data_IF_279840111136
#
_entry.id   IF_279840111136
#
_cell.length_a   1.000
_cell.length_b   1.000
_cell.length_c   1.000
_cell.angle_alpha   90.00
_cell.angle_beta   90.00
_cell.angle_gamma   90.00
#
_symmetry.space_group_name_H-M   'P 1'
#
loop_
_entity.id
_entity.type
_entity.pdbx_description
1 polymer ?
#
# COMPACT_ATOMS: atom_id res chain seq x y z
N UNK A 1 30.99 1.40 3.74
CA UNK A 1 30.39 0.67 3.93
C UNK A 1 29.73 -0.10 2.73
N UNK A 2 29.50 -1.32 3.04
CA UNK A 2 29.42 -2.33 1.86
C UNK A 2 28.21 -1.91 1.45
N UNK A 3 27.47 -1.44 0.02
CA UNK A 3 26.92 -1.07 -0.97
C UNK A 3 26.22 -2.50 -0.34
N UNK A 4 25.01 -2.51 -0.22
CA UNK A 4 23.64 -3.92 0.21
C UNK A 4 23.49 -3.69 -1.50
N UNK A 5 23.47 -5.34 -2.10
CA UNK A 5 23.07 -5.26 -3.37
C UNK A 5 21.60 -6.06 -3.12
N UNK A 6 20.42 -5.05 -3.98
CA UNK A 6 19.12 -5.67 -4.34
C UNK A 6 19.15 -7.35 -4.67
N UNK A 7 18.62 -8.36 -4.22
CA UNK A 7 18.64 -9.26 -4.67
C UNK A 7 17.16 -9.40 -5.54
N UNK A 8 17.16 -10.01 -6.93
CA UNK A 8 15.67 -10.57 -7.16
C UNK A 8 15.56 -11.91 -7.49
N UNK A 9 14.81 -12.68 -6.98
CA UNK A 9 14.10 -13.78 -7.04
C UNK A 9 12.28 -13.70 -7.78
N UNK A 10 11.94 -15.45 -7.98
CA UNK A 10 10.59 -14.99 -8.17
C UNK A 10 10.02 -16.52 -7.38
N UNK A 11 8.88 -15.96 -6.40
CA UNK A 11 8.54 -16.80 -5.94
C UNK A 11 6.99 -17.27 -6.45
N UNK A 12 6.52 -18.32 -6.53
CA UNK A 12 5.44 -18.89 -7.35
C UNK A 12 4.15 -19.15 -6.42
N UNK A 13 3.04 -18.61 -6.27
CA UNK A 13 2.19 -18.00 -5.97
C UNK A 13 0.82 -18.32 -6.63
N UNK A 14 0.17 -19.80 -6.57
CA UNK A 14 -0.97 -20.43 -7.55
C UNK A 14 -0.05 -20.40 -8.96
N UNK A 15 -0.84 -19.57 -9.71
CA UNK A 15 -1.00 -19.57 -10.38
C UNK A 15 -0.06 -18.18 -11.22
N UNK A 16 0.46 -17.62 -10.64
CA UNK A 16 0.94 -16.31 -10.89
C UNK A 16 2.53 -16.53 -10.28
N UNK A 17 3.94 -16.13 -10.72
CA UNK A 17 4.90 -15.84 -10.39
C UNK A 17 5.26 -14.21 -10.07
N UNK A 18 5.74 -14.17 -8.67
CA UNK A 18 6.00 -12.92 -8.14
C UNK A 18 7.57 -12.44 -8.11
N UNK A 19 7.70 -11.44 -8.94
CA UNK A 19 9.50 -11.40 -8.62
C UNK A 19 9.42 -10.04 -7.57
N UNK A 20 10.31 -10.74 -6.32
CA UNK A 20 10.33 -10.30 -5.33
C UNK A 20 12.03 -9.96 -5.10
N UNK A 21 12.30 -9.03 -4.83
CA UNK A 21 13.31 -8.04 -4.03
C UNK A 21 13.87 -7.83 -2.85
N UNK A 22 14.93 -8.27 -2.40
CA UNK A 22 15.83 -8.38 -0.94
C UNK A 22 17.10 -7.46 -0.83
N UNK A 23 17.06 -6.75 -0.13
CA UNK A 23 18.00 -5.93 0.48
C UNK A 23 18.76 -6.74 1.83
N UNK A 24 19.61 -7.33 1.76
CA UNK A 24 20.07 -8.27 2.98
C UNK A 24 19.87 -9.81 2.61
N UNK A 25 20.17 -10.35 3.88
CA UNK A 25 18.80 -11.45 3.79
C UNK A 25 18.80 -12.28 4.90
N UNK A 26 18.01 -13.46 4.66
CA UNK A 26 16.98 -13.09 5.72
C UNK A 26 17.99 -13.95 7.28
N UNK A 27 17.82 -13.58 8.75
CA UNK A 27 18.75 -13.84 9.49
C UNK A 27 17.33 -13.99 10.72
N UNK A 28 17.66 -14.73 11.35
CA UNK A 28 17.04 -15.12 12.86
C UNK A 28 17.34 -13.73 14.02
N UNK A 29 18.56 -13.42 13.97
CA UNK A 29 18.63 -12.17 14.36
C UNK A 29 18.34 -10.52 13.83
N UNK A 30 17.88 -10.67 12.91
CA UNK A 30 17.47 -9.23 11.98
C UNK A 30 16.17 -9.27 11.88
N UNK A 31 15.40 -8.19 11.99
CA UNK A 31 13.85 -8.10 11.88
C UNK A 31 13.89 -7.91 9.99
N UNK A 32 12.81 -8.21 9.62
CA UNK A 32 12.10 -8.29 8.04
C UNK A 32 11.11 -7.33 8.65
N UNK A 33 11.32 -6.63 7.18
CA UNK A 33 10.39 -5.60 6.89
C UNK A 33 9.68 -5.86 5.23
N UNK A 34 8.65 -5.53 5.06
CA UNK A 34 7.94 -6.26 3.69
C UNK A 34 7.53 -4.56 3.31
N UNK A 35 8.12 -4.14 2.43
CA UNK A 35 7.28 -2.99 1.72
C UNK A 35 6.27 -2.94 0.48
N UNK A 36 5.10 -2.60 0.31
CA UNK A 36 3.77 -3.12 -0.57
C UNK A 36 3.19 -1.84 -1.23
N UNK A 37 4.07 -1.85 -2.62
CA UNK A 37 3.41 -0.83 -3.61
C UNK A 37 2.18 -0.61 -3.83
N UNK A 38 1.66 0.45 -4.56
CA UNK A 38 0.18 0.73 -4.44
C UNK A 38 0.56 1.13 -6.51
N UNK A 39 -1.10 1.91 -7.06
CA UNK A 39 -1.07 1.73 -8.24
C UNK A 39 -0.57 3.59 -8.69
N UNK A 40 0.09 3.47 -9.81
CA UNK A 40 0.29 2.40 -10.87
C UNK A 40 1.52 1.75 -11.11
N UNK A 41 2.63 1.91 -9.64
CA UNK A 41 3.41 1.57 -9.66
C UNK A 41 4.10 0.31 -9.67
N UNK A 42 5.65 -0.14 -9.46
CA UNK A 42 6.01 -1.65 -8.68
C UNK A 42 6.74 -1.54 -7.85
N UNK A 43 7.44 -2.51 -6.94
CA UNK A 43 8.43 -2.56 -6.26
C UNK A 43 9.49 -1.59 -6.36
N UNK A 44 9.66 -1.12 -7.89
CA UNK A 44 10.94 -0.12 -7.72
C UNK A 44 10.86 1.48 -6.89
N UNK A 45 9.30 1.75 -7.02
CA UNK A 45 9.11 3.22 -6.01
C UNK A 45 9.89 3.12 -4.78
N UNK A 46 10.00 1.85 -4.03
CA UNK A 46 10.67 1.52 -2.40
C UNK A 46 12.38 1.50 -2.85
N UNK A 47 12.64 1.62 -3.77
CA UNK A 47 14.59 1.17 -3.99
C UNK A 47 14.91 2.22 -2.87
N UNK A 48 15.00 3.45 -2.83
CA UNK A 48 15.75 4.20 -2.10
C UNK A 48 15.19 4.39 -0.61
N UNK A 49 14.31 4.10 -0.17
CA UNK A 49 13.70 3.67 1.27
C UNK A 49 14.43 2.15 1.76
N UNK A 50 14.10 1.55 0.79
CA UNK A 50 14.74 -0.26 0.95
C UNK A 50 15.99 0.06 1.28
N UNK A 51 16.90 0.56 0.56
CA UNK A 51 18.15 1.08 0.88
C UNK A 51 18.87 1.14 1.90
N UNK A 52 18.03 2.43 2.45
CA UNK A 52 18.04 2.83 4.15
C UNK A 52 18.22 2.11 5.01
N UNK A 53 16.32 2.07 5.17
CA UNK A 53 16.16 0.53 5.93
C UNK A 53 17.29 -0.40 5.81
N UNK A 54 17.40 -0.78 4.42
CA UNK A 54 18.34 -2.49 4.93
C UNK A 54 19.97 -2.77 5.36
N UNK A 55 20.31 -1.47 6.25
CA UNK A 55 20.94 -1.10 7.06
C UNK A 55 20.88 -1.73 8.16
N UNK A 56 19.87 -2.00 8.78
CA UNK A 56 19.61 -2.21 10.10
C UNK A 56 18.24 -3.45 9.81
N UNK A 57 17.54 -3.70 9.03
CA UNK A 57 16.90 -4.79 8.53
C UNK A 57 16.84 -5.64 7.18
N UNK A 58 16.55 -6.80 7.16
CA UNK A 58 16.12 -7.50 6.10
C UNK A 58 14.87 -7.10 5.41
N UNK A 59 15.13 -6.47 4.24
CA UNK A 59 14.20 -5.63 3.71
C UNK A 59 13.64 -6.22 2.34
N UNK A 60 12.26 -6.80 2.38
CA UNK A 60 11.87 -7.36 1.05
C UNK A 60 10.59 -6.48 0.18
N UNK A 61 10.56 -6.22 -0.98
CA UNK A 61 9.73 -5.36 -1.57
C UNK A 61 9.35 -6.75 -2.70
N UNK A 62 8.11 -6.63 -3.49
CA UNK A 62 7.40 -7.37 -4.45
C UNK A 62 6.70 -6.65 -5.18
N UNK A 63 6.88 -7.02 -6.60
CA UNK A 63 6.12 -6.46 -7.57
C UNK A 63 4.50 -7.25 -7.46
N UNK A 64 3.35 -6.75 -6.97
CA UNK A 64 1.96 -7.17 -6.94
C UNK A 64 1.63 -7.67 -8.28
N UNK A 65 1.14 -8.56 -8.28
CA UNK A 65 0.47 -9.03 -9.63
C UNK A 65 0.07 -8.16 -10.86
N UNK A 66 0.41 -8.41 -11.77
CA UNK A 66 0.16 -7.85 -12.73
C UNK A 66 0.82 -7.06 -12.89
N UNK A 67 1.81 -6.51 -11.98
CA UNK A 67 2.80 -5.55 -12.23
C UNK A 67 4.47 -5.26 -12.60
N UNK A 68 5.45 -4.76 -12.51
CA UNK A 68 6.63 -4.79 -12.61
C UNK A 68 7.16 -6.32 -13.69
N UNK A 69 7.85 -7.20 -13.12
CA UNK A 69 8.44 -8.19 -13.51
C UNK A 69 7.45 -9.55 -12.94
N UNK A 70 6.05 -9.31 -12.45
CA UNK A 70 4.95 -10.48 -12.06
C UNK A 70 4.65 -10.76 -12.84
N UNK A 71 3.78 -12.03 -12.83
CA UNK A 71 2.99 -12.54 -13.64
C UNK A 71 2.08 -11.80 -13.89
N UNK A 72 1.11 -11.65 -15.35
CA UNK A 72 -0.14 -11.07 -15.31
C UNK A 72 -1.75 -12.02 -14.59
N UNK A 73 -2.45 -11.65 -14.34
CA UNK A 73 -3.57 -12.77 -14.03
C UNK A 73 -3.89 -13.21 -15.26
N UNK A 74 -4.78 -14.54 -15.37
CA UNK A 74 -5.24 -14.73 -16.70
C UNK A 74 -6.87 -13.94 -16.36
N UNK A 75 -7.14 -14.01 -15.34
CA UNK A 75 -8.41 -13.39 -15.21
C UNK A 75 -8.62 -12.07 -14.28
N UNK A 76 -9.79 -11.17 -14.71
CA UNK A 76 -9.76 -9.97 -13.85
C UNK A 76 -10.22 -10.49 -12.51
N UNK A 77 -10.82 -11.13 -12.04
CA UNK A 77 -11.27 -11.90 -10.50
C UNK A 77 -9.91 -11.76 -9.92
N UNK A 78 -8.88 -12.83 -10.57
CA UNK A 78 -7.19 -13.02 -9.74
C UNK A 78 -6.95 -11.63 -8.93
N UNK A 79 -7.49 -10.74 -9.43
CA UNK A 79 -7.06 -8.78 -8.71
C UNK A 79 -7.64 -8.95 -7.39
N UNK A 80 -9.14 -10.01 -7.23
CA UNK A 80 -9.75 -9.46 -5.94
C UNK A 80 -8.70 -9.77 -4.16
N UNK A 81 -8.92 -9.15 -3.43
CA UNK A 81 -7.87 -9.15 -2.46
C UNK A 81 -7.75 -11.00 -2.08
N UNK A 82 -8.77 -11.73 -2.00
CA UNK A 82 -8.07 -12.47 -1.10
C UNK A 82 -6.81 -13.13 -2.07
N UNK A 83 -6.76 -13.27 -3.32
CA UNK A 83 -5.47 -13.34 -3.85
C UNK A 83 -4.22 -13.09 -3.96
N UNK A 84 -4.89 -11.26 -3.61
CA UNK A 84 -3.50 -10.30 -3.03
C UNK A 84 -3.05 -10.44 -1.61
N UNK A 85 -3.59 -11.19 -0.79
CA UNK A 85 -3.83 -11.78 0.80
C UNK A 85 -2.61 -12.64 0.84
N UNK A 86 -3.02 -13.92 -0.25
CA UNK A 86 -2.47 -15.40 -0.07
C UNK A 86 -1.18 -14.99 -0.90
N UNK A 87 -1.04 -13.91 -2.28
CA UNK A 87 0.20 -13.80 -2.23
C UNK A 87 1.29 -13.09 -1.59
N UNK A 88 1.13 -12.03 -0.73
CA UNK A 88 1.79 -11.42 0.15
C UNK A 88 2.08 -12.68 1.55
N UNK A 89 1.11 -13.50 1.51
CA UNK A 89 1.18 -14.75 3.11
C UNK A 89 2.52 -15.29 2.32
N UNK A 90 2.09 -15.73 0.68
CA UNK A 90 3.43 -16.66 0.01
C UNK A 90 4.65 -15.98 0.24
N UNK A 91 4.70 -14.63 -0.21
CA UNK A 91 6.16 -13.36 -0.28
C UNK A 91 6.34 -13.90 1.34
N UNK A 92 5.87 -12.89 2.18
CA UNK A 92 6.28 -13.59 3.67
C UNK A 92 6.69 -15.13 4.06
N UNK A 93 6.24 -16.57 3.80
CA UNK A 93 6.47 -17.69 4.54
C UNK A 93 7.66 -17.90 3.39
N UNK A 94 8.37 -17.30 2.41
CA UNK A 94 9.26 -18.10 1.68
C UNK A 94 10.39 -17.17 1.92
N UNK A 95 10.26 -16.20 2.23
CA UNK A 95 11.70 -14.96 2.76
C UNK A 95 11.84 -14.75 3.92
N UNK A 96 10.58 -14.88 4.83
CA UNK A 96 10.67 -14.80 6.47
C UNK A 96 10.23 -15.98 7.03
N UNK A 97 10.78 -17.29 6.85
CA UNK A 97 9.80 -18.54 7.41
C UNK A 97 9.50 -19.06 8.44
N UNK A 98 10.45 -17.94 9.89
CA UNK A 98 10.65 -17.93 10.96
C UNK A 98 9.95 -17.07 11.80
N UNK A 99 9.79 -15.64 11.14
CA UNK A 99 9.27 -15.17 11.68
C UNK A 99 8.36 -13.63 11.32
N UNK A 100 7.63 -13.14 12.41
CA UNK A 100 6.43 -11.91 11.88
C UNK A 100 7.34 -10.85 11.14
N UNK A 101 6.86 -10.55 9.89
CA UNK A 101 6.89 -9.14 9.29
C UNK A 101 6.56 -7.86 10.12
N UNK A 102 7.34 -6.84 9.64
CA UNK A 102 6.66 -5.73 9.94
C UNK A 102 6.31 -4.90 8.43
N UNK A 103 5.16 -4.98 8.13
CA UNK A 103 4.63 -4.69 7.05
C UNK A 103 4.70 -3.31 6.71
N UNK A 104 4.56 -2.52 5.58
CA UNK A 104 5.24 -1.13 5.08
C UNK A 104 4.50 -0.74 3.96
N UNK A 105 2.90 0.10 3.45
CA UNK A 105 2.43 -0.09 2.49
C UNK A 105 1.41 1.63 2.46
N UNK A 106 1.69 1.88 1.08
CA UNK A 106 0.93 2.97 0.90
C UNK A 106 -0.01 2.28 -0.59
N UNK A 107 -1.29 3.76 -1.10
CA UNK A 107 -1.72 3.68 -2.02
C UNK A 107 -3.08 2.01 -1.92
N UNK A 108 -2.70 1.19 -3.14
CA UNK A 108 -3.40 -0.13 -3.42
C UNK A 108 -2.72 -1.00 -2.26
N UNK A 109 -1.30 -0.97 -2.27
CA UNK A 109 -0.30 -1.76 -0.80
C UNK A 109 -1.25 -1.39 0.00
N UNK A 110 -1.50 -0.32 0.71
CA UNK A 110 -2.25 -0.37 1.82
C UNK A 110 -3.56 -1.10 1.63
N UNK A 111 -4.56 -0.72 0.89
CA UNK A 111 -5.72 -1.35 0.64
C UNK A 111 -5.53 -2.23 0.84
N UNK A 112 -5.43 -3.19 0.18
CA UNK A 112 -5.23 -4.88 0.40
C UNK A 112 -4.45 -5.10 1.64
N UNK A 113 -3.53 -4.54 2.21
CA UNK A 113 -3.16 -5.07 3.46
C UNK A 113 -4.07 -5.17 5.07
N UNK A 114 -4.80 -4.07 4.50
CA UNK A 114 -5.94 -3.73 5.46
C UNK A 114 -7.04 -5.04 5.29
N UNK A 115 -7.57 -5.15 4.29
CA UNK A 115 -8.61 -6.52 4.10
C UNK A 115 -7.76 -7.85 4.52
N UNK A 116 -6.41 -8.13 4.65
CA UNK A 116 -6.29 -9.21 5.23
C UNK A 116 -5.62 -8.98 7.14
N UNK A 117 -5.23 -7.55 7.78
CA UNK A 117 -5.26 -7.45 8.48
C UNK A 117 -6.94 -7.22 9.29
N UNK A 118 -7.57 -6.65 8.96
CA UNK A 118 -9.05 -6.62 9.44
C UNK A 118 -9.42 -7.33 9.38
N UNK A 119 -9.13 -8.93 8.34
CA UNK A 119 -9.59 -10.10 7.92
C UNK A 119 -9.04 -11.20 9.21
N UNK A 120 -7.91 -11.15 10.08
CA UNK A 120 -7.01 -11.55 11.04
C UNK A 120 -6.35 -12.62 9.88
N UNK A 121 -6.15 -12.27 8.59
CA UNK A 121 -5.99 -13.54 8.09
C UNK A 121 -4.24 -13.31 7.96
N UNK A 122 -3.62 -11.89 8.15
CA UNK A 122 -2.05 -12.03 8.35
C UNK A 122 -1.82 -11.95 9.29
N UNK A 123 -2.60 -12.01 10.88
CA UNK A 123 -2.53 -11.79 12.38
C UNK A 123 -1.07 -12.87 12.67
N UNK A 124 -0.81 -14.25 11.92
CA UNK A 124 0.29 -14.74 12.30
C UNK A 124 1.62 -14.31 11.19
N UNK A 125 1.08 -13.47 10.39
CA UNK A 125 2.59 -13.27 9.50
C UNK A 125 3.01 -11.54 9.54
N UNK A 126 2.33 -10.64 10.42
CA UNK A 126 2.74 -9.01 10.82
C UNK A 126 2.71 -8.97 12.06
N UNK A 127 4.26 -8.68 12.63
CA UNK A 127 4.61 -7.89 14.22
C UNK A 127 3.55 -6.61 14.09
N UNK A 128 4.19 -5.67 13.78
CA UNK A 128 3.78 -4.41 13.18
C UNK A 128 2.99 -3.82 11.67
N UNK A 129 2.50 -2.86 12.09
CA UNK A 129 1.86 -2.54 9.97
C UNK A 129 2.27 -0.85 10.34
N UNK A 130 2.76 -0.12 9.59
CA UNK A 130 2.53 1.22 8.69
C UNK A 130 1.79 1.61 7.81
N UNK A 131 0.77 2.16 7.78
CA UNK A 131 0.44 2.00 7.04
C UNK A 131 0.20 3.70 6.41
N UNK A 132 -0.10 4.35 4.98
CA UNK A 132 -0.20 5.45 4.51
C UNK A 132 -1.27 5.42 4.14
N UNK A 133 -2.30 5.02 3.55
CA UNK A 133 -3.81 4.99 3.16
C UNK A 133 -4.56 4.16 3.86
N UNK A 134 -5.78 4.42 4.63
CA UNK A 134 -6.38 3.95 5.40
C UNK A 134 -7.54 2.90 4.45
N UNK A 135 -8.40 2.31 5.48
CA UNK A 135 -9.05 0.84 4.77
C UNK A 135 -10.24 1.59 3.74
N UNK A 136 -10.61 0.49 2.88
CA UNK A 136 -11.70 0.96 2.17
C UNK A 136 -13.18 1.34 2.82
N UNK A 137 -13.17 0.09 4.11
CA UNK A 137 -14.63 0.22 4.96
C UNK A 137 -14.30 1.32 5.86
N UNK A 138 -13.53 1.98 5.66
CA UNK A 138 -13.02 3.39 6.38
C UNK A 138 -13.67 4.47 5.60
N UNK A 139 -13.49 4.41 4.09
CA UNK A 139 -14.00 5.35 3.17
C UNK A 139 -15.32 5.38 3.01
N UNK A 140 -16.36 4.11 3.05
CA UNK A 140 -17.52 3.42 3.19
C UNK A 140 -18.45 3.82 4.28
N UNK A 141 -17.48 3.87 5.54
CA UNK A 141 -18.70 4.40 7.29
C UNK A 141 -18.04 6.34 6.99
N UNK A 142 -17.17 6.77 6.33
CA UNK A 142 -17.20 8.08 6.19
C UNK A 142 -18.82 8.19 5.50
N UNK A 143 -18.92 8.04 4.16
CA UNK A 143 -19.69 8.54 3.10
C UNK A 143 -21.54 7.94 4.28
N UNK A 144 -21.33 6.67 4.62
CA UNK A 144 -22.29 6.48 5.37
C UNK A 144 -22.74 7.48 6.41
N UNK A 145 -21.68 7.67 7.33
CA UNK A 145 -21.77 8.73 8.45
C UNK A 145 -21.98 10.36 7.92
N UNK A 146 -21.53 10.65 6.51
CA UNK A 146 -21.77 11.80 6.40
C UNK A 146 -23.08 12.35 5.63
N UNK A 147 -23.75 11.31 4.91
CA UNK A 147 -25.19 10.91 4.21
C UNK A 147 -26.29 10.83 5.47
N UNK A 148 -25.96 10.25 6.88
CA UNK A 148 -27.01 9.97 8.09
C UNK A 148 -26.82 11.87 8.23
N UNK A 149 -25.69 12.48 8.26
CA UNK A 149 -26.26 13.91 8.94
C UNK A 149 -27.42 14.65 8.00
N UNK A 150 -27.82 13.92 6.90
CA UNK A 150 -29.52 14.71 6.12
C UNK A 150 -29.21 16.35 6.35
N UNK A 151 -27.82 17.02 6.25
CA UNK A 151 -27.95 18.35 5.70
C UNK A 151 -27.25 19.00 4.76
N UNK A 152 -27.52 20.20 4.27
CA UNK A 152 -27.04 21.08 3.24
C UNK A 152 -25.28 20.64 3.13
N UNK A 153 -24.59 21.02 4.25
CA UNK A 153 -23.10 21.25 4.29
C UNK A 153 -22.04 19.43 3.97
N UNK A 154 -23.31 18.65 4.86
CA UNK A 154 -22.69 17.07 4.54
C UNK A 154 -22.95 16.77 2.90
N UNK A 155 -24.29 16.79 2.41
CA UNK A 155 -23.96 16.87 0.98
C UNK A 155 -23.15 17.52 0.14
N UNK A 156 -22.96 18.67 0.74
CA UNK A 156 -21.32 19.30 -0.02
C UNK A 156 -20.28 18.71 0.34
N UNK A 157 -20.02 18.07 0.95
CA UNK A 157 -18.68 17.42 1.65
C UNK A 157 -18.78 16.13 0.88
N UNK A 158 -19.68 15.27 0.74
CA UNK A 158 -20.11 14.37 -0.24
C UNK A 158 -19.93 14.58 -1.66
N UNK A 159 -20.06 15.40 -2.07
CA UNK A 159 -20.11 16.04 -3.93
C UNK A 159 -18.40 16.16 -3.68
N UNK A 160 -18.15 17.06 -2.46
CA UNK A 160 -16.10 17.71 -2.70
C UNK A 160 -15.69 16.37 -3.10
N UNK A 161 -16.11 15.62 -1.92
CA UNK A 161 -15.54 14.09 -2.44
C UNK A 161 -15.38 13.21 -3.35
N UNK A 162 -16.55 13.03 -3.60
CA UNK A 162 -16.79 12.19 -5.01
C UNK A 162 -15.76 12.92 -6.41
N UNK A 163 -15.86 14.54 -6.10
CA UNK A 163 -15.49 15.07 -7.01
C UNK A 163 -13.68 14.74 -7.14
N UNK A 164 -13.41 14.80 -5.87
CA UNK A 164 -11.67 14.57 -5.72
C UNK A 164 -11.43 12.85 -6.28
N UNK A 165 -11.84 12.13 -5.89
CA UNK A 165 -12.10 11.15 -6.06
C UNK A 165 -12.69 10.70 -7.33
N UNK A 166 -13.00 11.43 -8.29
CA UNK A 166 -13.65 11.17 -9.75
C UNK A 166 -13.20 9.86 -10.17
N UNK A 167 -11.77 10.01 -10.12
CA UNK A 167 -10.94 8.79 -10.75
C UNK A 167 -10.89 7.76 -10.28
N UNK A 168 -11.34 7.47 -9.44
CA UNK A 168 -11.83 5.90 -8.94
C UNK A 168 -12.97 5.21 -9.84
N UNK A 169 -14.16 6.21 -10.06
CA UNK A 169 -15.34 5.55 -10.91
C UNK A 169 -15.08 5.75 -12.21
N UNK A 170 -13.95 7.32 -12.82
CA UNK A 170 -13.26 6.84 -14.11
C UNK A 170 -12.96 5.30 -14.09
N UNK A 171 -12.11 4.56 -13.04
CA UNK A 171 -11.47 3.11 -13.59
C UNK A 171 -12.34 2.50 -13.43
N UNK A 172 -13.57 2.21 -12.87
CA UNK A 172 -14.65 1.52 -13.20
C UNK A 172 -15.28 1.15 -15.05
N UNK A 173 -15.26 2.49 -15.87
CA UNK A 173 -15.65 1.98 -16.44
C UNK A 173 -15.13 1.54 -17.67
N UNK A 174 -15.35 0.67 -18.37
CA UNK A 174 -15.07 -0.47 -19.54
C UNK A 174 -14.38 0.68 -20.62
N UNK A 175 -12.78 -0.31 -20.50
CA UNK A 175 -11.92 0.34 -22.37
C UNK A 175 -11.52 1.78 -21.69
N UNK A 176 -12.39 2.45 -21.44
CA UNK A 176 -11.70 4.00 -21.29
C UNK A 176 -10.52 3.78 -20.59
N UNK A 177 -10.17 4.22 -19.41
CA UNK A 177 -9.15 3.92 -18.74
C UNK A 177 -7.30 3.45 -19.51
N UNK A 178 -7.92 2.03 -20.09
CA UNK A 178 -6.88 1.77 -20.28
C UNK A 178 -6.90 2.30 -22.14
N UNK A 179 -7.80 3.24 -22.77
CA UNK A 179 -7.06 3.97 -23.89
C UNK A 179 -6.71 5.32 -23.65
N UNK A 180 -7.02 5.53 -22.79
CA UNK A 180 -6.40 7.26 -21.96
C UNK A 180 -4.72 6.64 -21.37
N UNK A 181 -4.41 5.86 -20.76
CA UNK A 181 -3.29 5.36 -20.21
C UNK A 181 -2.56 4.76 -21.60
N UNK A 182 -2.76 4.45 -22.68
CA UNK A 182 -2.26 3.57 -24.34
C UNK A 182 -2.42 4.96 -24.92
N UNK A 183 -3.31 6.34 -25.02
CA UNK A 183 -2.73 7.56 -25.98
C UNK A 183 -1.65 8.16 -25.66
N UNK A 184 -1.29 8.36 -23.81
CA UNK A 184 -0.43 9.16 -23.43
C UNK A 184 -0.11 9.38 -22.51
N UNK A 185 -1.40 8.89 -21.39
CA UNK A 185 -1.17 9.15 -20.04
C UNK A 185 -0.08 8.72 -18.80
N UNK A 186 0.34 7.38 -19.51
CA UNK A 186 1.93 6.70 -19.49
C UNK A 186 3.24 7.87 -19.70
N UNK A 187 2.85 8.67 -20.88
CA UNK A 187 4.25 9.38 -21.07
C UNK A 187 4.42 10.56 -20.12
N UNK A 188 3.53 10.84 -19.60
CA UNK A 188 3.25 12.52 -18.96
C UNK A 188 2.91 12.57 -17.37
N UNK A 189 2.32 10.99 -16.77
CA UNK A 189 2.54 10.28 -15.25
C UNK A 189 3.52 11.08 -14.69
N UNK A 190 4.77 10.31 -14.96
CA UNK A 190 6.48 10.49 -14.61
C UNK A 190 6.63 11.99 -14.22
N UNK A 191 5.97 13.09 -14.97
CA UNK A 191 6.21 14.57 -14.66
C UNK A 191 5.07 15.36 -13.61
N UNK A 192 3.78 14.33 -13.74
CA UNK A 192 2.85 14.81 -12.89
C UNK A 192 3.10 14.57 -11.40
N UNK A 193 3.81 13.36 -11.15
CA UNK A 193 4.19 12.99 -9.91
C UNK A 193 5.49 13.64 -9.49
N UNK A 194 6.70 13.88 -10.51
CA UNK A 194 7.71 14.82 -10.41
C UNK A 194 7.13 16.06 -9.98
N UNK A 195 6.13 16.33 -10.32
CA UNK A 195 5.86 17.70 -10.38
C UNK A 195 4.82 18.29 -9.03
N UNK A 196 3.94 16.88 -8.29
CA UNK A 196 3.76 16.98 -7.26
C UNK A 196 4.88 17.06 -5.54
N UNK A 197 5.90 15.86 -5.98
CA UNK A 197 6.59 15.34 -5.60
C UNK A 197 7.97 16.41 -5.23
N UNK A 198 7.73 17.69 -6.45
CA UNK A 198 8.79 18.48 -6.64
C UNK A 198 10.62 17.66 -7.01
N UNK A 199 10.46 16.28 -7.20
CA UNK A 199 11.58 15.63 -7.76
C UNK A 199 11.60 15.16 -8.98
N UNK A 200 12.51 14.95 -9.41
CA UNK A 200 12.65 14.28 -11.11
C UNK A 200 12.58 12.76 -11.04
N UNK A 201 11.04 12.28 -11.42
CA UNK A 201 11.00 10.83 -11.65
C UNK A 201 11.16 10.35 -12.79
N UNK A 202 12.14 9.30 -13.27
CA UNK A 202 12.03 8.69 -14.03
C UNK A 202 10.89 7.70 -14.55
N UNK A 203 10.25 7.62 -15.59
CA UNK A 203 9.66 6.55 -16.13
C UNK A 203 10.12 5.32 -15.90
N UNK A 204 8.85 4.37 -14.89
CA UNK A 204 9.28 3.09 -14.90
C UNK A 204 8.88 2.37 -16.45
N UNK A 205 9.84 1.32 -16.69
CA UNK A 205 9.59 0.61 -18.15
C UNK A 205 8.59 -0.16 -17.73
N UNK A 206 7.28 -0.44 -17.03
CA UNK A 206 6.42 -1.34 -17.14
C UNK A 206 5.10 -0.81 -16.68
N UNK A 207 5.54 0.97 -16.42
CA UNK A 207 4.57 2.10 -15.93
C UNK A 207 3.12 1.45 -16.62
N UNK A 208 3.27 1.56 -17.93
CA UNK A 208 1.92 1.12 -18.80
C UNK A 208 1.62 -0.09 -18.84
N UNK A 209 2.11 -1.11 -18.58
CA UNK A 209 1.84 -2.61 -18.10
C UNK A 209 0.86 -2.50 -16.64
N UNK A 210 2.02 -2.12 -16.08
CA UNK A 210 1.22 -1.96 -14.55
C UNK A 210 -0.28 -1.30 -14.57
N UNK A 211 -0.07 -0.24 -15.03
CA UNK A 211 -0.93 0.96 -15.08
C UNK A 211 -2.47 0.07 -15.72
N UNK A 212 -2.35 -0.23 -16.89
CA UNK A 212 -3.61 -1.23 -18.07
C UNK A 212 -4.22 -2.41 -17.11
N UNK A 213 -2.75 -3.39 -15.95
CA UNK A 213 -3.43 -4.41 -15.49
C UNK A 213 -4.07 -3.94 -14.36
N UNK A 214 -3.56 -3.85 -13.38
CA UNK A 214 -4.02 -3.02 -11.87
C UNK A 214 -5.12 -2.45 -11.87
N UNK A 215 -5.56 -1.72 -13.33
CA UNK A 215 -7.10 -1.07 -13.20
C UNK A 215 -8.05 -1.94 -12.66
N UNK A 216 -7.69 -3.46 -12.40
CA UNK A 216 -8.43 -4.56 -12.11
C UNK A 216 -8.97 -4.51 -10.88
N UNK A 217 -7.59 -3.89 -9.71
CA UNK A 217 -8.16 -3.53 -8.69
C UNK A 217 -8.95 -2.67 -8.19
N UNK A 218 -9.29 -1.77 -8.59
CA UNK A 218 -10.47 -0.85 -8.60
C UNK A 218 -11.89 -1.49 -9.03
N UNK A 219 -11.81 -2.45 -9.96
CA UNK A 219 -12.92 -3.42 -10.35
C UNK A 219 -13.24 -4.50 -9.31
N UNK A 220 -12.45 -4.86 -9.32
CA UNK A 220 -12.77 -6.11 -8.18
C UNK A 220 -12.98 -5.73 -6.66
N UNK A 221 -12.38 -4.72 -6.01
CA UNK A 221 -12.44 -4.13 -4.60
C UNK A 221 -13.16 -3.27 -3.97
N UNK A 222 -13.44 -2.14 -4.77
CA UNK A 222 -14.13 -1.40 -4.58
C UNK A 222 -15.71 -1.01 -4.16
N UNK A 223 -16.42 -1.88 -4.69
CA UNK A 223 -17.53 -1.69 -5.07
C UNK A 223 -18.58 -2.45 -3.30
N UNK A 224 -18.17 -3.32 -2.80
CA UNK A 224 -18.50 -4.06 -1.36
C UNK A 224 -17.78 -3.11 -0.36
N UNK A 225 -16.44 -2.79 -0.25
CA UNK A 225 -16.40 -2.07 1.35
C UNK A 225 -16.97 -1.03 0.93
N UNK A 226 -17.26 -0.09 0.07
CA UNK A 226 -18.02 1.48 -0.27
C UNK A 226 -19.26 1.43 -0.04
N UNK A 227 -20.09 0.57 -0.42
CA UNK A 227 -22.12 0.01 -0.29
C UNK A 227 -21.96 -0.60 0.94
N UNK A 228 -21.23 -1.39 1.23
CA UNK A 228 -21.70 -2.35 2.79
C UNK A 228 -20.44 -2.20 3.51
N UNK A 229 -19.73 -1.26 4.18
CA UNK A 229 -18.70 -1.55 4.86
C UNK A 229 -18.77 -2.42 5.77
N UNK A 230 -17.36 -3.18 6.33
CA UNK A 230 -17.68 -4.04 7.48
C UNK A 230 -17.03 -3.29 8.48
N UNK A 231 -17.36 -3.94 10.15
CA UNK A 231 -16.94 -3.21 11.05
C UNK A 231 -15.54 -4.50 12.09
N UNK A 232 -14.97 -5.16 10.93
CA UNK A 232 -13.87 -5.71 11.50
C UNK A 232 -12.47 -4.86 12.23
N UNK A 233 -12.36 -5.59 13.36
CA UNK A 233 -11.55 -4.66 14.16
C UNK A 233 -10.18 -5.60 14.34
N UNK A 234 -8.87 -5.49 14.50
CA UNK A 234 -7.75 -6.00 14.67
C UNK A 234 -7.04 -5.04 15.82
N UNK A 235 -6.06 -6.18 16.13
CA UNK A 235 -4.96 -5.64 17.60
C UNK A 235 -3.91 -5.64 17.46
N UNK A 236 -3.53 -5.89 15.81
CA UNK A 236 -2.17 -6.25 15.25
C UNK A 236 -1.67 -3.73 15.68
N UNK A 237 -0.55 -4.15 16.37
CA UNK A 237 -0.06 -3.02 16.36
C UNK A 237 0.42 -2.10 15.25
N UNK A 238 -0.49 -0.99 15.11
CA UNK A 238 -0.51 -0.09 13.76
C UNK A 238 0.05 1.14 13.96
N UNK A 239 0.80 1.87 12.48
CA UNK A 239 1.32 2.88 13.00
C UNK A 239 0.79 3.49 11.37
N UNK A 240 -0.07 4.61 11.59
CA UNK A 240 -0.97 5.42 10.40
C UNK A 240 0.27 6.54 10.42
N UNK A 241 1.07 6.77 9.12
CA UNK A 241 1.41 7.71 8.93
C UNK A 241 0.64 8.73 8.14
N UNK A 242 0.13 9.62 8.05
CA UNK A 242 -0.44 10.91 7.57
C UNK A 242 0.26 11.95 6.84
N UNK A 243 0.25 11.49 5.62
CA UNK A 243 1.15 12.62 4.14
C UNK A 243 0.18 14.13 4.09
N UNK A 244 1.13 14.96 4.89
CA UNK A 244 -0.43 15.91 5.10
C UNK A 244 -0.73 17.44 3.97
N UNK A 245 -0.17 16.81 2.50
CA UNK A 245 -0.55 17.30 1.20
C UNK A 245 -0.74 16.13 0.37
N UNK A 246 -1.74 15.33 0.61
CA UNK A 246 -1.59 14.13 -0.23
C UNK A 246 -3.42 14.10 -0.65
N UNK A 247 -3.52 14.61 -1.66
CA UNK A 247 -4.54 15.15 -2.35
C UNK A 247 -5.94 13.82 -2.55
N UNK A 248 -5.37 12.51 -2.23
CA UNK A 248 -5.86 11.41 -2.66
C UNK A 248 -6.54 10.86 -1.25
N UNK A 249 -5.66 11.19 -0.20
CA UNK A 249 -6.06 10.58 1.49
C UNK A 249 -6.54 11.94 2.49
N UNK A 250 -7.85 11.63 2.64
CA UNK A 250 -8.37 12.91 3.22
C UNK A 250 -7.65 12.50 4.95
N UNK A 251 -7.22 13.57 5.79
CA UNK A 251 -7.01 13.60 7.49
C UNK A 251 -7.63 12.57 8.08
N UNK A 252 -9.06 13.31 7.88
CA UNK A 252 -9.86 12.82 9.15
C UNK A 252 -10.10 11.41 8.92
N UNK A 253 -10.02 10.42 7.55
CA UNK A 253 -10.74 9.12 7.39
C UNK A 253 -9.63 8.37 7.89
N UNK A 254 -8.38 8.88 7.67
CA UNK A 254 -7.14 7.92 8.28
C UNK A 254 -7.11 8.24 9.91
N UNK A 255 -7.37 9.27 10.34
CA UNK A 255 -7.22 9.70 11.47
C UNK A 255 -8.77 8.25 12.29
N UNK A 256 -9.99 8.47 11.88
CA UNK A 256 -10.90 7.57 12.44
C UNK A 256 -10.71 6.06 12.05
N UNK A 257 -9.55 5.61 11.78
CA UNK A 257 -8.63 4.61 11.80
C UNK A 257 -8.55 3.80 13.31
N UNK A 258 -8.83 4.94 14.19
CA UNK A 258 -8.76 4.20 15.62
C UNK A 258 -9.90 3.46 15.91
N UNK A 259 -10.65 3.35 15.37
CA UNK A 259 -12.06 2.76 15.85
C UNK A 259 -12.05 1.33 15.03
N UNK A 260 -10.96 1.08 14.45
CA UNK A 260 -10.81 -0.44 14.07
C UNK A 260 -9.61 -1.32 14.44
N UNK A 261 -8.81 -0.37 15.22
CA UNK A 261 -7.51 -1.03 15.44
C UNK A 261 -7.15 -0.37 17.11
N UNK A 262 -7.40 -1.28 17.77
CA UNK A 262 -6.64 -1.05 19.08
C UNK A 262 -5.57 -0.21 19.69
N UNK A 263 -4.29 -0.74 18.70
CA UNK A 263 -2.99 -0.13 19.42
C UNK A 263 -2.74 0.87 18.44
N UNK A 264 -3.14 2.12 17.66
CA UNK A 264 -2.81 2.80 16.58
C UNK A 264 -2.14 3.80 17.10
N UNK A 265 -0.63 4.52 16.13
CA UNK A 265 -0.05 5.47 16.35
C UNK A 265 -0.07 6.49 15.24
N UNK A 266 -0.07 7.56 15.36
CA UNK A 266 -0.23 8.24 14.41
C UNK A 266 1.38 9.28 14.07
N UNK A 267 1.58 9.51 12.82
CA UNK A 267 2.80 10.36 12.82
C UNK A 267 2.65 11.17 11.30
N UNK A 268 2.92 12.58 11.25
CA UNK A 268 2.99 13.48 10.08
C UNK A 268 4.36 13.28 9.60
N UNK A 269 3.92 13.36 7.89
CA UNK A 269 5.07 13.52 7.20
C UNK A 269 4.75 14.50 6.59
N UNK A 270 5.03 15.76 5.99
CA UNK A 270 4.77 17.37 5.47
C UNK A 270 5.20 16.91 3.79
N UNK A 271 4.29 15.72 3.20
CA UNK A 271 4.65 15.43 2.02
C UNK A 271 3.66 15.32 0.83
N UNK A 272 3.41 15.05 -0.59
CA UNK A 272 2.24 14.43 -0.79
C UNK A 272 2.69 12.90 -1.29
N UNK A 273 1.42 12.37 -1.73
CA UNK A 273 1.36 10.82 -1.84
C UNK A 273 2.51 9.91 -2.11
N UNK A 274 3.29 10.07 -2.90
CA UNK A 274 4.47 9.54 -2.97
C UNK A 274 5.36 9.72 -2.20
N UNK A 275 5.61 9.86 -0.90
CA UNK A 275 6.69 9.84 -0.12
C UNK A 275 7.91 9.75 -0.35
N UNK A 276 7.78 8.30 -0.73
CA UNK A 276 9.21 7.40 -0.41
C UNK A 276 10.17 8.39 -1.98
N UNK A 277 9.22 9.19 -2.77
CA UNK A 277 10.61 9.45 -3.95
C UNK A 277 11.12 10.46 -3.37
N UNK A 278 10.69 11.26 -1.97
CA UNK A 278 10.90 12.86 -2.20
C UNK A 278 11.42 12.79 -0.50
N UNK A 279 11.11 11.94 0.25
CA UNK A 279 11.19 12.19 1.84
C UNK A 279 11.36 10.43 2.20
N UNK A 280 12.31 10.11 1.39
CA UNK A 280 12.87 8.37 1.55
C UNK A 280 13.78 8.78 3.14
N UNK A 281 14.47 9.70 3.58
CA UNK A 281 15.19 9.60 4.79
C UNK A 281 13.81 9.82 5.50
N UNK A 282 12.97 10.60 5.91
CA UNK A 282 12.17 11.06 6.96
C UNK A 282 11.60 9.53 7.20
N UNK A 283 10.53 9.05 5.86
CA UNK A 283 9.99 8.19 6.22
C UNK A 283 10.61 6.73 6.60
N UNK A 284 12.31 6.78 6.12
CA UNK A 284 12.72 5.55 6.96
C UNK A 284 13.27 5.74 8.12
N UNK A 285 13.45 6.62 8.97
CA UNK A 285 13.71 7.31 10.42
C UNK A 285 12.28 6.92 10.85
N UNK A 286 10.80 7.07 10.12
CA UNK A 286 9.94 7.06 10.92
C UNK A 286 9.35 5.68 11.09
N UNK A 287 9.41 5.16 10.04
CA UNK A 287 9.35 3.40 10.25
C UNK A 287 10.17 2.91 11.05
N UNK A 288 11.49 3.05 11.30
CA UNK A 288 12.08 2.40 12.04
C UNK A 288 12.05 2.53 13.47
N UNK A 289 12.03 3.97 13.73
CA UNK A 289 11.51 3.91 14.92
C UNK A 289 10.14 3.87 15.58
N UNK A 290 9.61 3.39 14.80
CA UNK A 290 8.15 2.57 15.08
C UNK A 290 8.07 1.18 15.25
N UNK A 291 9.18 0.51 14.56
CA UNK A 291 9.55 -0.91 15.02
C UNK A 291 10.42 -0.65 16.02
N UNK A 292 11.61 -0.30 16.07
CA UNK A 292 12.38 -0.74 17.82
C UNK A 292 11.41 -0.47 19.05
N UNK A 293 10.51 0.84 18.79
CA UNK A 293 9.67 0.65 19.90
C UNK A 293 9.00 -0.62 20.35
N UNK A 294 8.15 -1.23 19.49
CA UNK A 294 7.37 -1.99 19.48
C UNK A 294 8.28 -3.19 19.63
N UNK A 295 9.65 -3.82 18.56
CA UNK A 295 10.65 -4.73 19.63
C UNK A 295 10.95 -4.80 20.52
N UNK A 296 11.29 -3.42 21.73
CA UNK A 296 11.29 -3.81 22.64
C UNK A 296 10.35 -4.30 23.81
N UNK A 297 9.13 -4.05 23.02
CA UNK A 297 7.89 -4.56 24.05
C UNK A 297 7.69 -6.16 23.66
N UNK A 298 8.04 -6.29 22.86
CA UNK A 298 7.62 -7.74 22.12
C UNK A 298 8.44 -8.94 23.14
N UNK A 299 9.71 -8.48 23.48
CA UNK A 299 11.03 -9.03 24.07
C UNK A 299 11.12 -9.13 25.72
N UNK A 300 10.19 -8.20 26.32
CA UNK A 300 9.70 -7.86 27.71
C UNK A 300 8.02 -8.92 28.09
N UNK A 301 7.63 -9.07 27.33
CA UNK A 301 5.89 -9.93 27.46
C UNK A 301 6.26 -11.60 26.95
#
# INVERSE_FOLDING_TARGET
>A
MNKIIKHTQFIQSKQVKLAVYEWGKSNPDQQSIVLLHGYPDSAEVWDTVAEKLSAQFHVISYDVRGAGLSDIPATQHEFHSDFLIDDLIEVISTTSPNQAVHLVSYDWGSLQAWEGILADKLKPYVATYTAMTPSLDAIGWWFKRELKKNNLTAYSNVLKRLASSSYMGFFQLPILPEMVWRIGLHRVWPKVVGHLQKVKVQPSKSLLKDALHSIALYRENMRQPLLSPSNRKTTIPTHMVILTKDPFVPREISESMSEWVENIEFSEINSNHWVMLSHADELASTVSNYIFKHSKKLKTA
#
